data_IF_011802435446
#
_entry.id   IF_011802435446
#
_cell.length_a   1.000
_cell.length_b   1.000
_cell.length_c   1.000
_cell.angle_alpha   90.00
_cell.angle_beta   90.00
_cell.angle_gamma   90.00
#
_symmetry.space_group_name_H-M   'P 1'
#
loop_
_entity.id
_entity.type
_entity.pdbx_description
1 polymer ?
#
# COMPACT_ATOMS: atom_id res chain seq x y z
N UNK A 1 31.41 2.14 11.84
CA UNK A 1 30.55 2.81 11.32
C UNK A 1 30.07 3.68 11.61
N UNK A 2 30.68 4.91 9.83
CA UNK A 2 31.34 6.27 9.95
C UNK A 2 29.94 7.08 9.80
N UNK A 3 28.60 6.04 9.33
CA UNK A 3 27.54 6.90 8.88
C UNK A 3 26.54 6.90 9.99
N UNK A 4 25.36 7.85 9.98
CA UNK A 4 24.49 8.15 10.82
C UNK A 4 22.77 8.47 10.53
N UNK A 5 22.59 7.34 9.63
CA UNK A 5 21.61 7.22 9.00
C UNK A 5 20.20 7.03 10.10
N UNK A 6 19.22 7.96 9.75
CA UNK A 6 17.30 8.23 10.68
C UNK A 6 16.92 6.57 10.50
N UNK A 7 17.64 5.48 9.94
CA UNK A 7 17.08 4.58 9.22
C UNK A 7 15.22 4.63 9.53
N UNK A 8 15.11 3.46 8.00
CA UNK A 8 13.70 3.47 7.66
C UNK A 8 12.79 3.29 8.23
N UNK A 9 12.56 2.74 9.14
CA UNK A 9 11.64 2.60 10.74
C UNK A 9 11.09 4.05 11.12
N UNK A 10 12.31 5.09 11.39
CA UNK A 10 11.90 6.07 11.79
C UNK A 10 11.72 7.17 11.24
N UNK A 11 11.82 7.05 10.04
CA UNK A 11 11.17 7.74 8.65
C UNK A 11 9.85 7.71 8.84
N UNK A 12 9.68 6.47 8.98
CA UNK A 12 8.39 5.93 8.83
C UNK A 12 6.88 6.15 9.76
N UNK A 13 7.69 6.14 10.78
CA UNK A 13 6.99 6.26 11.95
C UNK A 13 6.99 8.37 12.10
N UNK A 14 7.86 8.79 12.06
CA UNK A 14 7.88 10.28 12.18
C UNK A 14 7.20 10.74 11.14
N UNK A 15 7.32 10.46 9.66
CA UNK A 15 5.94 10.54 8.75
C UNK A 15 4.71 10.68 8.53
N UNK A 16 4.43 9.19 9.18
CA UNK A 16 3.28 9.34 10.12
C UNK A 16 2.62 9.87 10.77
N UNK A 17 3.00 9.88 11.96
CA UNK A 17 2.53 10.97 13.38
C UNK A 17 2.56 12.53 12.71
N UNK A 18 3.47 12.94 12.05
CA UNK A 18 3.15 14.30 11.71
C UNK A 18 2.39 14.98 10.17
N UNK A 19 2.22 13.94 9.75
CA UNK A 19 1.30 14.51 8.18
C UNK A 19 0.16 13.07 8.39
N UNK A 20 -1.25 13.84 7.91
CA UNK A 20 -2.64 12.53 8.17
C UNK A 20 -1.82 12.39 6.57
N UNK A 21 -2.16 10.57 6.26
CA UNK A 21 -1.66 10.71 5.14
C UNK A 21 -2.48 8.86 4.30
N UNK A 22 -2.85 8.46 3.43
CA UNK A 22 -3.12 7.54 3.30
C UNK A 22 -1.93 6.42 2.99
N UNK A 23 -1.17 6.79 2.35
CA UNK A 23 0.20 5.80 2.11
C UNK A 23 1.96 6.30 2.49
N UNK A 24 2.22 5.39 3.10
CA UNK A 24 3.57 5.94 3.29
C UNK A 24 4.44 4.73 2.88
N UNK A 25 5.85 5.23 1.72
CA UNK A 25 7.02 4.28 2.03
C UNK A 25 8.39 4.84 1.90
N UNK A 26 8.89 4.40 2.65
CA UNK A 26 10.24 4.61 2.98
C UNK A 26 11.49 3.75 2.09
N UNK A 27 12.68 4.11 2.18
CA UNK A 27 13.41 3.00 1.90
C UNK A 27 15.02 4.56 2.44
N UNK A 28 15.85 2.94 2.08
CA UNK A 28 17.03 3.57 2.75
C UNK A 28 18.23 2.90 1.83
N UNK A 29 19.13 3.32 1.48
CA UNK A 29 19.69 3.03 0.06
C UNK A 29 21.10 2.65 0.64
N UNK A 30 22.06 1.72 0.14
CA UNK A 30 23.10 0.49 0.33
C UNK A 30 24.29 1.76 0.17
N UNK A 31 24.93 2.23 1.57
CA UNK A 31 26.16 2.99 1.42
C UNK A 31 26.62 2.65 0.33
N UNK A 32 27.34 4.14 -0.52
CA UNK A 32 28.08 4.52 -1.59
C UNK A 32 29.64 5.34 -1.05
N UNK A 33 30.29 5.66 -1.90
CA UNK A 33 31.65 6.50 -2.01
C UNK A 33 31.51 7.40 -2.95
N UNK A 34 31.95 8.67 -2.64
CA UNK A 34 31.80 9.69 -3.52
C UNK A 34 33.57 10.35 -2.53
N UNK A 35 34.54 11.01 -3.25
CA UNK A 35 35.57 11.18 -3.07
C UNK A 35 36.39 10.68 -2.21
N UNK A 36 36.17 9.56 -2.25
CA UNK A 36 36.29 8.75 -0.81
C UNK A 36 35.80 8.98 0.83
N UNK A 37 34.81 9.48 0.92
CA UNK A 37 33.81 9.92 1.51
C UNK A 37 32.30 8.97 1.11
N UNK A 38 32.12 8.04 2.50
CA UNK A 38 31.21 6.92 2.19
C UNK A 38 29.68 8.16 2.46
N UNK A 39 28.75 7.93 2.27
CA UNK A 39 27.71 8.70 1.91
C UNK A 39 26.48 7.59 1.72
N UNK A 40 25.36 7.46 2.51
CA UNK A 40 23.85 7.31 2.05
C UNK A 40 22.45 7.92 1.80
N UNK A 41 21.58 7.60 0.88
CA UNK A 41 20.48 8.43 0.75
C UNK A 41 19.23 7.74 1.49
N UNK A 42 18.52 8.32 2.31
CA UNK A 42 17.38 7.81 2.88
C UNK A 42 16.21 8.58 2.24
N UNK A 43 14.97 8.30 2.22
CA UNK A 43 13.94 8.92 1.33
C UNK A 43 12.53 8.19 2.20
N UNK A 44 11.27 9.19 2.12
CA UNK A 44 10.09 8.87 2.04
C UNK A 44 9.50 9.65 1.27
N UNK A 45 8.19 9.06 1.31
CA UNK A 45 7.40 9.54 1.04
C UNK A 45 6.25 9.35 1.37
N UNK A 46 4.91 10.24 1.27
CA UNK A 46 3.73 10.09 1.77
C UNK A 46 2.83 10.87 0.69
N UNK A 47 1.72 10.20 0.72
CA UNK A 47 0.73 10.60 -0.07
C UNK A 47 -0.68 10.37 0.53
N UNK A 48 -1.48 11.09 -0.34
CA UNK A 48 -3.42 11.31 -0.07
C UNK A 48 -3.40 12.21 1.78
N UNK A 49 -4.74 11.80 2.05
CA UNK A 49 -4.87 12.23 3.98
C UNK A 49 -5.69 14.05 3.01
N UNK A 50 -5.26 14.72 4.03
CA UNK A 50 -5.77 15.92 4.14
C UNK A 50 -4.87 17.22 3.14
N UNK A 51 -3.68 16.44 2.54
CA UNK A 51 -3.18 17.53 1.61
C UNK A 51 -3.56 17.64 0.46
N UNK A 52 -3.27 19.03 0.25
CA UNK A 52 -4.09 19.75 -1.12
C UNK A 52 -3.52 18.95 -2.42
N UNK A 53 -4.09 18.87 -3.70
CA UNK A 53 -4.18 18.12 -4.87
C UNK A 53 -3.21 18.79 -5.54
N UNK A 54 -3.63 20.14 -5.38
CA UNK A 54 -3.27 21.26 -6.08
C UNK A 54 -2.05 22.24 -5.93
N UNK A 55 -0.87 21.90 -5.19
CA UNK A 55 -0.42 22.05 -4.97
C UNK A 55 1.12 21.86 -5.40
N UNK A 56 1.98 22.29 -5.29
CA UNK A 56 3.51 21.40 -5.24
C UNK A 56 3.63 20.66 -3.81
N UNK A 57 4.40 19.39 -4.50
CA UNK A 57 4.47 18.48 -3.06
C UNK A 57 5.36 18.76 -1.78
N UNK A 58 5.21 18.98 -0.90
CA UNK A 58 6.42 19.58 0.04
C UNK A 58 7.56 18.40 -0.10
N UNK A 59 8.79 19.36 0.35
CA UNK A 59 9.87 18.69 0.36
C UNK A 59 10.84 18.96 1.44
N UNK A 60 10.82 17.79 2.23
CA UNK A 60 11.57 17.85 3.73
C UNK A 60 12.84 17.58 3.36
N UNK A 61 14.28 18.44 3.50
CA UNK A 61 15.69 17.72 3.15
C UNK A 61 16.20 17.65 4.33
N UNK A 62 17.12 16.80 4.37
CA UNK A 62 18.15 16.95 5.85
C UNK A 62 19.19 16.10 4.92
N UNK A 63 20.39 16.82 5.96
CA UNK A 63 21.96 15.97 6.02
C UNK A 63 22.37 16.20 7.29
N UNK A 64 23.15 15.10 7.82
CA UNK A 64 22.99 14.45 9.31
C UNK A 64 22.63 14.69 10.03
N UNK A 65 20.84 14.72 9.48
CA UNK A 65 19.81 14.91 10.58
C UNK A 65 19.60 16.35 10.81
N UNK A 66 20.05 16.84 10.38
CA UNK A 66 19.82 18.73 10.19
C UNK A 66 18.97 18.92 9.02
N UNK A 67 17.69 19.64 9.27
CA UNK A 67 17.03 20.02 8.08
C UNK A 67 17.43 21.22 7.59
N UNK A 68 17.18 21.42 6.01
CA UNK A 68 17.49 22.14 4.80
C UNK A 68 16.62 23.50 4.49
N UNK A 69 16.37 24.16 5.43
CA UNK A 69 15.07 25.63 5.47
C UNK A 69 14.82 26.22 4.41
N UNK A 70 15.84 26.53 3.83
CA UNK A 70 16.72 27.56 2.48
C UNK A 70 16.93 27.03 1.77
N UNK A 71 17.00 27.82 0.23
CA UNK A 71 18.07 27.41 -0.77
C UNK A 71 16.90 26.26 -1.28
N UNK A 72 16.08 26.40 -1.41
CA UNK A 72 15.75 24.72 -1.52
C UNK A 72 16.17 24.56 -3.13
N UNK A 73 15.61 25.50 -4.34
CA UNK A 73 16.25 25.47 -5.84
C UNK A 73 17.40 25.12 -5.94
N UNK A 74 18.46 25.58 -4.78
CA UNK A 74 19.83 25.68 -5.16
C UNK A 74 20.21 24.46 -4.94
N UNK A 75 19.32 23.53 -4.25
CA UNK A 75 20.00 22.12 -3.58
C UNK A 75 20.05 20.78 -4.22
N UNK A 76 21.05 20.22 -3.98
CA UNK A 76 21.17 18.81 -5.06
C UNK A 76 20.16 17.87 -4.80
N UNK A 77 19.56 17.92 -3.77
CA UNK A 77 18.35 17.37 -2.91
C UNK A 77 17.12 17.24 -3.62
N UNK A 78 16.75 18.73 -3.78
CA UNK A 78 15.78 19.40 -4.76
C UNK A 78 15.92 19.05 -6.34
N UNK A 79 17.07 18.91 -6.77
CA UNK A 79 17.64 18.52 -8.48
C UNK A 79 16.76 17.66 -8.36
N UNK A 80 17.38 16.37 -7.81
CA UNK A 80 17.16 15.05 -7.84
C UNK A 80 15.98 14.75 -7.73
N UNK A 81 14.57 15.31 -7.06
CA UNK A 81 13.74 15.10 -7.08
C UNK A 81 12.90 16.01 -8.29
N UNK A 82 13.61 16.99 -8.95
CA UNK A 82 12.77 17.75 -10.13
C UNK A 82 13.69 16.77 -11.64
N UNK A 83 14.44 15.67 -11.38
CA UNK A 83 14.93 15.40 -12.08
C UNK A 83 13.80 13.83 -12.47
N UNK A 84 12.83 13.38 -12.06
CA UNK A 84 12.13 12.22 -11.96
C UNK A 84 10.85 12.94 -12.70
N UNK A 85 10.46 12.03 -13.66
CA UNK A 85 9.04 12.27 -14.48
C UNK A 85 8.16 11.47 -13.43
N UNK A 86 7.76 12.53 -12.51
CA UNK A 86 6.63 12.14 -11.80
C UNK A 86 5.21 11.95 -12.40
N UNK A 87 4.99 11.86 -13.13
CA UNK A 87 3.80 12.15 -13.78
C UNK A 87 3.73 10.61 -14.53
N UNK A 88 4.61 9.57 -14.38
CA UNK A 88 4.08 8.08 -14.41
C UNK A 88 4.04 7.72 -13.22
N UNK A 89 4.31 8.16 -11.98
CA UNK A 89 3.68 7.73 -10.56
C UNK A 89 2.73 8.02 -10.60
N UNK A 90 1.75 9.47 -10.57
CA UNK A 90 0.29 9.56 -10.27
C UNK A 90 0.00 11.09 -9.82
N UNK A 91 1.32 11.56 -10.08
CA UNK A 91 1.95 12.87 -9.55
C UNK A 91 1.65 13.86 -10.87
N UNK A 92 0.62 15.01 -10.69
CA UNK A 92 1.38 16.14 -12.00
C UNK A 92 2.40 16.44 -12.04
N UNK A 93 2.81 17.25 -13.40
CA UNK A 93 4.13 17.57 -13.28
C UNK A 93 4.71 18.36 -14.87
N UNK A 94 4.32 19.83 -14.95
CA UNK A 94 4.96 20.50 -15.95
C UNK A 94 5.96 19.85 -16.77
N UNK A 95 5.60 19.22 -18.27
CA UNK A 95 7.14 19.28 -18.58
C UNK A 95 7.40 17.77 -18.86
N UNK A 96 7.44 17.14 -17.65
CA UNK A 96 8.01 16.00 -17.01
C UNK A 96 9.39 16.39 -15.87
N UNK A 97 9.41 17.65 -15.75
CA UNK A 97 10.61 18.26 -15.16
C UNK A 97 10.33 19.23 -13.78
N UNK A 98 11.07 19.55 -13.36
CA UNK A 98 10.57 20.81 -11.77
C UNK A 98 9.94 19.92 -10.66
N UNK A 99 9.00 21.08 -9.63
CA UNK A 99 8.46 20.21 -8.35
C UNK A 99 7.10 19.59 -8.87
N UNK A 100 7.10 18.36 -8.55
CA UNK A 100 5.75 17.79 -8.90
C UNK A 100 4.53 18.33 -8.18
N UNK A 101 3.43 18.29 -8.12
CA UNK A 101 2.12 18.86 -8.01
C UNK A 101 1.24 17.61 -7.33
N UNK A 102 0.57 17.54 -6.19
CA UNK A 102 -0.21 16.75 -5.84
C UNK A 102 -0.03 16.51 -4.07
N UNK A 103 -1.57 15.67 -3.56
CA UNK A 103 -1.49 15.40 -2.21
C UNK A 103 -0.59 14.70 -1.63
N UNK A 104 0.72 15.40 -2.04
CA UNK A 104 1.79 14.53 -1.14
C UNK A 104 3.17 15.19 -0.53
N UNK A 105 4.27 14.65 0.39
CA UNK A 105 5.36 15.08 0.40
C UNK A 105 6.22 14.10 0.75
N UNK A 106 7.60 14.64 -0.12
CA UNK A 106 8.94 13.83 -0.04
C UNK A 106 10.14 14.33 0.59
N UNK A 107 10.23 13.32 1.42
CA UNK A 107 11.41 13.78 2.82
C UNK A 107 12.87 12.76 2.03
N UNK A 108 13.84 13.70 2.05
CA UNK A 108 15.17 13.50 1.88
C UNK A 108 15.97 13.56 2.74
N UNK A 109 16.82 12.32 3.04
CA UNK A 109 17.92 12.69 4.01
C UNK A 109 19.24 12.32 3.30
N UNK A 110 20.27 12.91 3.40
CA UNK A 110 22.00 12.62 3.28
C UNK A 110 23.02 12.36 4.40
N UNK A 111 23.04 11.06 4.93
CA UNK A 111 23.91 10.42 5.66
C UNK A 111 25.82 10.94 4.80
N UNK A 112 26.44 11.64 5.07
CA UNK A 112 27.54 11.42 4.82
C UNK A 112 28.61 11.90 6.28
N UNK A 113 29.88 11.68 5.78
CA UNK A 113 31.03 11.93 6.75
C UNK A 113 31.59 12.84 6.06
N UNK A 114 31.40 13.74 4.79
CA UNK A 114 31.73 14.82 4.44
C UNK A 114 30.48 15.25 3.29
N UNK A 115 30.00 16.59 3.89
CA UNK A 115 28.56 16.91 3.31
C UNK A 115 29.05 18.26 2.85
N UNK A 116 28.99 18.30 1.41
CA UNK A 116 29.45 19.90 0.75
C UNK A 116 28.51 20.89 0.47
N UNK A 117 28.32 21.70 1.29
CA UNK A 117 27.18 22.65 1.05
C UNK A 117 27.98 23.49 -0.20
N UNK A 118 26.82 24.75 -0.35
CA UNK A 118 27.14 25.99 -1.23
C UNK A 118 27.52 26.91 -1.10
N UNK A 119 27.27 27.09 0.18
CA UNK A 119 27.67 27.92 1.60
C UNK A 119 27.82 27.79 2.51
N UNK A 120 28.27 28.64 3.50
CA UNK A 120 28.95 28.50 5.17
C UNK A 120 27.96 28.34 5.96
N UNK A 121 26.30 28.85 5.21
CA UNK A 121 25.01 28.84 6.19
C UNK A 121 24.51 27.52 5.96
N UNK A 122 24.99 26.65 5.36
CA UNK A 122 24.74 25.14 5.57
C UNK A 122 23.28 24.84 4.81
N UNK A 123 22.90 25.65 4.12
CA UNK A 123 21.28 25.84 3.87
C UNK A 123 21.18 24.56 2.63
N UNK A 124 21.92 24.48 1.57
CA UNK A 124 21.78 23.51 0.45
C UNK A 124 23.20 22.97 0.16
N UNK A 125 22.88 21.71 -0.08
CA UNK A 125 23.47 20.80 -0.81
C UNK A 125 24.79 21.23 -2.43
N UNK A 126 25.79 21.15 -2.38
CA UNK A 126 26.47 21.82 -3.27
C UNK A 126 26.44 20.53 -4.44
N UNK A 127 26.47 20.24 -5.75
CA UNK A 127 26.37 19.43 -6.87
C UNK A 127 27.02 18.30 -6.39
N UNK A 128 26.70 17.07 -7.01
CA UNK A 128 27.95 15.57 -6.71
C UNK A 128 27.24 15.05 -7.43
N UNK A 129 27.71 14.32 -8.62
CA UNK A 129 27.01 13.09 -9.50
C UNK A 129 26.77 11.97 -8.64
N UNK A 130 27.13 11.25 -8.14
CA UNK A 130 27.30 9.94 -7.26
C UNK A 130 26.42 10.84 -6.41
N UNK A 131 26.14 10.84 -5.58
CA UNK A 131 25.21 11.67 -5.09
C UNK A 131 23.69 11.80 -5.25
N UNK A 132 23.66 12.79 -6.63
CA UNK A 132 22.64 12.90 -7.48
C UNK A 132 22.24 11.65 -8.01
N UNK A 133 22.87 10.65 -8.13
CA UNK A 133 22.61 9.48 -9.22
C UNK A 133 22.00 8.43 -8.11
N UNK A 134 22.64 8.25 -6.91
CA UNK A 134 21.69 7.66 -5.64
C UNK A 134 20.58 8.29 -5.28
N UNK A 135 20.51 9.49 -5.15
CA UNK A 135 19.11 10.08 -4.94
C UNK A 135 17.97 9.74 -5.79
N UNK A 136 18.69 10.10 -7.01
CA UNK A 136 17.29 9.82 -8.22
C UNK A 136 17.10 8.29 -8.23
N UNK A 137 17.95 7.46 -7.99
CA UNK A 137 17.47 5.62 -7.95
C UNK A 137 16.73 5.82 -7.03
N UNK A 138 16.53 6.16 -5.73
CA UNK A 138 15.94 6.49 -4.56
C UNK A 138 14.72 7.33 -4.82
N UNK A 139 14.20 7.84 -5.37
CA UNK A 139 13.14 8.52 -5.92
C UNK A 139 12.51 7.44 -7.31
N UNK A 140 12.90 7.13 -7.75
CA UNK A 140 12.39 6.41 -9.23
C UNK A 140 11.91 4.83 -8.53
N UNK A 141 12.71 4.10 -7.33
CA UNK A 141 12.13 2.67 -6.41
C UNK A 141 10.80 3.39 -5.52
N UNK A 142 10.90 4.26 -4.58
CA UNK A 142 9.88 5.39 -4.71
C UNK A 142 8.39 5.25 -5.13
N UNK A 143 8.95 5.89 -6.35
CA UNK A 143 7.73 6.21 -6.75
C UNK A 143 6.97 5.09 -7.57
N UNK A 144 7.85 4.03 -7.80
CA UNK A 144 6.94 2.57 -8.05
C UNK A 144 6.48 2.18 -7.18
N UNK A 145 6.58 2.18 -5.71
CA UNK A 145 6.00 1.84 -4.75
C UNK A 145 4.70 2.94 -4.57
N UNK A 146 4.61 4.10 -5.41
CA UNK A 146 3.25 4.66 -4.89
C UNK A 146 2.79 5.09 -6.53
N UNK A 147 3.03 4.31 -7.39
CA UNK A 147 2.10 3.67 -8.78
C UNK A 147 1.62 2.47 -8.50
N UNK A 148 2.02 1.07 -7.69
CA UNK A 148 1.78 0.36 -7.47
C UNK A 148 0.53 0.43 -6.51
N UNK A 149 0.69 1.40 -5.23
CA UNK A 149 -0.41 1.80 -4.78
C UNK A 149 -1.51 2.40 -4.96
N UNK A 150 -1.29 3.33 -6.27
CA UNK A 150 -2.56 3.38 -6.96
C UNK A 150 -3.48 2.91 -7.47
N UNK A 151 -2.47 2.16 -8.44
CA UNK A 151 -2.79 1.06 -9.40
C UNK A 151 -3.92 -0.11 -8.31
N UNK A 152 -3.83 -0.25 -7.76
CA UNK A 152 -4.56 -1.49 -6.60
C UNK A 152 -5.60 -0.43 -6.37
N UNK A 153 -5.39 0.65 -5.73
CA UNK A 153 -6.50 1.54 -5.44
C UNK A 153 -7.79 1.80 -6.32
N UNK A 154 -7.41 2.26 -7.93
CA UNK A 154 -7.55 1.87 -8.81
C UNK A 154 -8.63 1.18 -9.30
N UNK A 155 -7.70 -0.43 -9.19
CA UNK A 155 -8.36 -1.36 -9.68
C UNK A 155 -9.55 -2.33 -8.81
N UNK A 156 -9.59 -1.81 -7.45
CA UNK A 156 -10.58 -1.90 -6.30
C UNK A 156 -11.55 -0.69 -6.28
N UNK A 157 -11.39 0.31 -6.93
CA UNK A 157 -12.93 1.50 -7.51
C UNK A 157 -13.51 0.99 -8.20
N UNK A 158 -12.80 0.31 -9.62
CA UNK A 158 -13.12 -0.36 -10.85
C UNK A 158 -14.45 -1.48 -10.10
N UNK A 159 -13.83 -2.43 -9.49
CA UNK A 159 -13.88 -3.88 -9.28
C UNK A 159 -15.66 -2.92 -8.62
N UNK A 160 -15.55 -2.63 -7.26
CA UNK A 160 -16.62 -2.40 -7.00
C UNK A 160 -17.72 -1.19 -7.71
N UNK A 161 -17.68 -0.70 -8.55
CA UNK A 161 -18.41 -0.38 -9.34
C UNK A 161 -19.17 -0.97 -10.10
N UNK A 162 -18.04 -2.23 -11.20
CA UNK A 162 -18.69 -2.98 -11.59
C UNK A 162 -20.24 -3.53 -11.02
N UNK A 163 -19.26 -3.83 -9.09
CA UNK A 163 -20.42 -5.01 -8.62
C UNK A 163 -21.83 -4.25 -8.52
N UNK A 164 -21.62 -2.81 -8.16
CA UNK A 164 -22.71 -2.47 -7.92
C UNK A 164 -23.52 -2.08 -8.94
N UNK A 165 -22.87 -1.85 -10.56
CA UNK A 165 -23.75 -2.40 -11.39
C UNK A 165 -24.57 -3.74 -11.90
N UNK A 166 -23.65 -4.67 -11.82
CA UNK A 166 -24.53 -5.81 -11.92
C UNK A 166 -25.71 -6.13 -10.62
N UNK A 167 -25.18 -5.54 -9.49
CA UNK A 167 -26.34 -6.08 -8.46
C UNK A 167 -27.59 -5.20 -8.81
N UNK A 168 -27.30 -3.90 -9.75
CA UNK A 168 -28.32 -3.52 -9.37
C UNK A 168 -29.49 -3.76 -11.12
N UNK A 169 -28.61 -4.48 -12.35
CA UNK A 169 -29.19 -4.46 -13.07
C UNK A 169 -29.76 -5.82 -13.45
N UNK A 170 -28.75 -6.98 -12.79
CA UNK A 170 -29.05 -8.37 -12.90
C UNK A 170 -30.55 -8.89 -12.52
N UNK A 171 -31.14 -8.30 -10.65
CA UNK A 171 -31.91 -8.19 -10.45
C UNK A 171 -33.30 -8.06 -11.23
N UNK A 172 -33.10 -6.50 -11.76
CA UNK A 172 -34.41 -6.16 -12.53
C UNK A 172 -34.64 -6.97 -13.88
N UNK A 173 -33.27 -7.26 -14.53
CA UNK A 173 -33.73 -8.37 -15.40
C UNK A 173 -34.42 -9.60 -15.27
N UNK A 174 -34.01 -10.23 -14.37
CA UNK A 174 -34.40 -11.35 -12.95
C UNK A 174 -35.78 -11.39 -13.31
N UNK A 175 -36.41 -10.04 -12.50
CA UNK A 175 -37.74 -9.98 -12.22
C UNK A 175 -38.62 -9.89 -13.28
N UNK A 176 -38.16 -9.00 -14.12
CA UNK A 176 -38.78 -8.76 -15.60
C UNK A 176 -39.08 -10.00 -15.90
N UNK A 177 -37.78 -10.99 -16.24
CA UNK A 177 -37.98 -12.41 -17.13
C UNK A 177 -39.34 -13.30 -16.08
N UNK A 178 -38.99 -13.50 -14.69
CA UNK A 178 -39.74 -14.19 -14.13
C UNK A 178 -40.91 -13.65 -14.18
N UNK A 179 -41.47 -12.28 -14.44
CA UNK A 179 -43.11 -11.69 -14.60
C UNK A 179 -43.13 -12.06 -16.46
N UNK A 180 -42.43 -12.04 -16.64
CA UNK A 180 -43.15 -12.89 -18.56
C UNK A 180 -42.96 -14.24 -18.44
N UNK A 181 -42.19 -14.87 -17.99
CA UNK A 181 -42.41 -16.74 -17.62
C UNK A 181 -43.22 -16.89 -17.01
N UNK A 182 -44.06 -16.51 -16.11
CA UNK A 182 -44.42 -16.54 -14.79
C UNK A 182 -44.02 -17.85 -14.26
N UNK A 183 -42.69 -17.42 -13.49
CA UNK A 183 -41.57 -18.13 -12.83
C UNK A 183 -41.32 -17.40 -11.48
N UNK A 184 -40.98 -18.12 -10.75
CA UNK A 184 -40.73 -17.63 -9.54
C UNK A 184 -38.86 -16.76 -9.67
N UNK A 185 -38.70 -16.10 -9.41
CA UNK A 185 -37.43 -15.05 -9.22
C UNK A 185 -35.82 -15.74 -8.85
N UNK A 186 -35.28 -16.31 -9.57
CA UNK A 186 -34.03 -17.07 -9.33
C UNK A 186 -33.14 -16.29 -8.32
N UNK A 187 -32.05 -17.13 -7.36
CA UNK A 187 -31.73 -16.73 -6.42
C UNK A 187 -30.46 -16.09 -7.60
N UNK A 188 -29.71 -15.23 -7.85
CA UNK A 188 -28.51 -14.38 -8.26
C UNK A 188 -27.40 -14.63 -7.51
N UNK A 189 -27.10 -14.92 -6.25
CA UNK A 189 -26.37 -15.03 -5.62
C UNK A 189 -24.77 -15.51 -6.36
N UNK A 190 -25.10 -16.71 -6.79
CA UNK A 190 -24.05 -17.54 -7.64
C UNK A 190 -23.64 -16.97 -9.35
N UNK A 191 -24.67 -16.19 -9.86
CA UNK A 191 -24.31 -15.68 -11.24
C UNK A 191 -23.90 -14.44 -11.00
N UNK A 192 -24.22 -13.54 -10.04
CA UNK A 192 -23.47 -12.50 -9.63
C UNK A 192 -21.69 -12.85 -9.66
N UNK A 193 -21.63 -13.87 -8.72
CA UNK A 193 -20.13 -13.52 -8.08
C UNK A 193 -18.94 -14.78 -9.50
N UNK A 194 -19.76 -15.28 -10.28
CA UNK A 194 -19.14 -15.59 -11.68
C UNK A 194 -18.92 -15.05 -12.51
N UNK A 195 -19.89 -13.94 -12.58
CA UNK A 195 -19.75 -12.74 -13.45
C UNK A 195 -18.74 -11.85 -13.02
N UNK A 196 -18.36 -11.73 -11.91
CA UNK A 196 -17.21 -10.74 -10.83
C UNK A 196 -16.19 -11.72 -11.12
N UNK A 197 -15.99 -12.96 -10.88
CA UNK A 197 -14.34 -14.15 -11.25
C UNK A 197 -14.28 -13.79 -10.19
N UNK A 198 -14.86 -14.35 -8.85
CA UNK A 198 -14.60 -13.75 -7.09
C UNK A 198 -14.52 -15.30 -6.49
N UNK A 199 -14.04 -15.35 -5.61
CA UNK A 199 -14.31 -16.55 -4.43
C UNK A 199 -14.92 -15.95 -3.18
N UNK A 200 -16.10 -17.08 -3.11
CA UNK A 200 -17.32 -16.87 -1.76
C UNK A 200 -16.27 -17.48 -1.08
N UNK A 201 -16.58 -17.02 0.44
CA UNK A 201 -16.56 -17.91 1.47
C UNK A 201 -17.66 -18.14 2.29
N UNK A 202 -18.46 -19.31 2.16
CA UNK A 202 -19.89 -18.79 3.11
C UNK A 202 -19.42 -20.04 4.03
N UNK A 203 -20.35 -19.72 5.26
CA UNK A 203 -20.06 -19.63 6.84
C UNK A 203 -21.32 -20.05 7.53
N UNK A 204 -21.64 -21.31 7.28
CA UNK A 204 -22.99 -21.73 8.29
C UNK A 204 -22.54 -22.07 9.78
N UNK A 205 -23.52 -21.80 10.89
CA UNK A 205 -23.14 -21.94 12.10
C UNK A 205 -24.21 -22.61 12.80
N UNK A 206 -23.77 -23.47 13.39
CA UNK A 206 -25.03 -24.38 14.32
C UNK A 206 -24.62 -24.57 15.45
N UNK A 207 -25.68 -24.07 16.05
CA UNK A 207 -25.57 -24.24 18.08
C UNK A 207 -26.03 -25.33 18.48
N UNK A 208 -25.75 -26.28 18.95
CA UNK A 208 -25.79 -27.65 19.51
C UNK A 208 -26.23 -27.22 21.00
N UNK A 209 -27.42 -27.25 21.57
CA UNK A 209 -27.48 -27.02 23.23
C UNK A 209 -27.07 -27.98 24.15
N UNK A 210 -27.17 -28.88 23.48
CA UNK A 210 -27.04 -30.22 24.84
C UNK A 210 -25.37 -30.13 24.96
N UNK A 211 -24.43 -29.98 24.14
CA UNK A 211 -22.97 -30.34 23.86
C UNK A 211 -22.40 -28.91 24.36
N UNK A 212 -23.28 -28.01 24.42
CA UNK A 212 -22.67 -26.70 24.27
C UNK A 212 -21.33 -25.90 23.46
N UNK A 213 -21.80 -26.79 22.10
CA UNK A 213 -20.73 -26.21 20.91
C UNK A 213 -21.35 -25.75 19.88
N UNK A 214 -20.26 -25.16 19.18
CA UNK A 214 -20.66 -24.16 17.73
C UNK A 214 -20.23 -25.14 17.00
N UNK A 215 -21.03 -25.75 15.77
CA UNK A 215 -20.44 -26.42 14.88
C UNK A 215 -20.15 -25.12 13.73
N UNK A 216 -19.40 -25.05 12.96
CA UNK A 216 -19.05 -24.32 11.69
C UNK A 216 -18.53 -24.86 10.66
N UNK A 217 -19.30 -24.28 9.66
CA UNK A 217 -18.91 -25.12 8.49
C UNK A 217 -18.65 -23.94 7.48
N UNK A 218 -16.92 -23.90 6.85
CA UNK A 218 -16.85 -23.11 6.08
C UNK A 218 -16.34 -23.41 4.22
N UNK A 219 -17.27 -23.32 3.88
CA UNK A 219 -17.44 -22.94 2.16
C UNK A 219 -16.24 -22.62 1.05
N UNK A 220 -15.79 -22.85 0.27
CA UNK A 220 -15.38 -21.73 -0.77
C UNK A 220 -15.52 -22.42 -1.91
N UNK A 221 -16.09 -21.35 -2.64
CA UNK A 221 -16.37 -21.69 -3.85
C UNK A 221 -15.03 -20.49 -5.02
N UNK A 222 -14.40 -20.90 -5.89
CA UNK A 222 -13.64 -20.23 -6.61
C UNK A 222 -14.23 -20.35 -7.81
N UNK A 223 -14.73 -19.28 -8.38
CA UNK A 223 -15.09 -18.70 -9.60
C UNK A 223 -14.33 -18.30 -10.56
N UNK A 224 -12.92 -18.04 -10.06
CA UNK A 224 -12.46 -17.42 -10.85
C UNK A 224 -11.69 -17.97 -12.08
N UNK A 225 -10.57 -18.12 -12.98
CA UNK A 225 -10.38 -18.95 -13.85
C UNK A 225 -8.88 -19.19 -13.95
N UNK A 226 -8.48 -19.27 -12.52
CA UNK A 226 -7.43 -19.64 -12.02
C UNK A 226 -7.44 -20.94 -10.69
N UNK A 227 -6.28 -21.44 -10.58
CA UNK A 227 -6.26 -22.15 -9.53
C UNK A 227 -5.08 -21.24 -8.06
N UNK A 228 -5.74 -21.26 -7.36
CA UNK A 228 -5.02 -20.04 -5.88
C UNK A 228 -5.09 -20.87 -5.10
N UNK A 229 -3.79 -20.77 -4.27
CA UNK A 229 -3.60 -20.72 -2.80
C UNK A 229 -4.19 -19.64 -2.14
N UNK A 230 -4.94 -20.12 -0.90
CA UNK A 230 -5.96 -19.30 0.40
C UNK A 230 -5.37 -19.57 1.68
N UNK A 231 -5.47 -18.66 2.37
CA UNK A 231 -5.21 -18.75 3.86
C UNK A 231 -6.81 -18.57 4.35
N UNK A 232 -7.23 -19.14 4.91
CA UNK A 232 -8.68 -19.06 5.68
C UNK A 232 -8.21 -18.48 7.19
N UNK A 233 -8.22 -17.24 8.07
CA UNK A 233 -8.03 -17.07 8.94
C UNK A 233 -9.97 -16.59 9.72
N UNK A 234 -10.08 -18.02 11.05
CA UNK A 234 -10.94 -17.94 11.92
C UNK A 234 -10.67 -17.01 13.36
N UNK A 235 -11.22 -15.75 13.33
CA UNK A 235 -10.82 -15.38 14.39
C UNK A 235 -12.36 -15.19 15.54
N UNK A 236 -11.97 -15.54 17.08
CA UNK A 236 -13.05 -15.06 18.05
C UNK A 236 -12.87 -13.98 19.20
N UNK A 237 -13.22 -13.36 20.22
CA UNK A 237 -12.73 -12.18 20.67
C UNK A 237 -12.37 -13.07 21.91
N UNK A 238 -11.02 -12.85 22.24
CA UNK A 238 -10.06 -13.54 23.41
C UNK A 238 -11.39 -13.50 24.71
N UNK A 239 -11.91 -12.77 25.00
CA UNK A 239 -13.01 -12.30 26.11
C UNK A 239 -14.03 -13.96 25.96
N UNK A 240 -14.49 -14.11 24.93
CA UNK A 240 -15.49 -15.09 24.73
C UNK A 240 -15.32 -16.90 25.66
N UNK A 241 -14.41 -17.03 26.00
CA UNK A 241 -13.11 -17.66 26.38
C UNK A 241 -13.66 -19.44 25.54
N UNK A 242 -14.16 -19.02 24.26
CA UNK A 242 -14.17 -20.36 23.03
C UNK A 242 -12.91 -20.55 23.19
N UNK A 243 -12.75 -22.21 22.75
CA UNK A 243 -11.81 -23.12 22.56
C UNK A 243 -12.05 -23.78 21.57
N UNK A 244 -11.45 -23.94 20.24
CA UNK A 244 -11.31 -25.21 19.44
C UNK A 244 -11.19 -26.79 19.99
N UNK A 245 -12.51 -27.65 19.54
CA UNK A 245 -12.37 -28.88 20.43
C UNK A 245 -11.43 -29.65 19.09
N UNK A 246 -12.67 -29.37 17.83
CA UNK A 246 -12.03 -30.66 16.64
C UNK A 246 -11.87 -29.96 15.90
N UNK A 247 -10.70 -30.17 15.08
CA UNK A 247 -10.02 -29.34 13.31
C UNK A 247 -9.77 -30.96 12.55
N UNK A 248 -10.90 -31.35 12.04
CA UNK A 248 -10.94 -32.28 11.00
C UNK A 248 -9.73 -32.03 9.80
N UNK A 249 -9.95 -30.65 9.30
CA UNK A 249 -9.13 -29.66 8.13
C UNK A 249 -7.92 -29.69 8.64
N UNK A 250 -6.89 -30.00 9.36
CA UNK A 250 -5.37 -29.65 9.83
C UNK A 250 -5.49 -28.30 9.94
N UNK A 251 -6.01 -26.92 10.67
CA UNK A 251 -5.84 -26.06 10.68
C UNK A 251 -4.90 -25.49 12.14
N UNK A 252 -4.26 -24.54 12.06
CA UNK A 252 -3.16 -24.22 13.05
C UNK A 252 -3.68 -22.92 13.71
N UNK A 253 -3.41 -23.44 15.33
CA UNK A 253 -3.51 -21.90 16.10
C UNK A 253 -2.35 -21.16 15.51
N UNK A 254 -2.37 -19.87 15.31
CA UNK A 254 -1.47 -18.74 14.93
C UNK A 254 -1.15 -18.11 16.05
N UNK A 255 -2.90 -17.16 16.87
CA UNK A 255 -2.61 -17.16 18.08
C UNK A 255 -3.79 -16.90 18.96
N UNK A 256 -3.90 -16.49 20.14
CA UNK A 256 -5.10 -16.52 20.79
C UNK A 256 -6.21 -16.19 20.29
N UNK A 257 -7.81 -16.99 20.19
CA UNK A 257 -8.76 -16.64 19.40
C UNK A 257 -8.16 -16.94 17.72
N UNK A 258 -7.11 -17.05 17.25
CA UNK A 258 -6.94 -17.07 15.97
C UNK A 258 -6.63 -18.54 15.30
N UNK A 259 -7.40 -18.79 14.49
CA UNK A 259 -6.82 -20.10 13.29
C UNK A 259 -6.55 -19.88 12.05
N UNK A 260 -5.75 -20.55 11.38
CA UNK A 260 -5.34 -20.53 10.31
C UNK A 260 -5.63 -21.64 9.83
N UNK A 261 -5.60 -21.68 8.47
CA UNK A 261 -6.55 -23.21 7.25
C UNK A 261 -5.62 -22.54 5.67
N UNK A 262 -4.43 -23.27 5.50
CA UNK A 262 -3.89 -23.23 4.23
C UNK A 262 -4.45 -24.35 3.48
N UNK A 263 -4.74 -23.58 1.97
CA UNK A 263 -5.17 -24.47 0.97
C UNK A 263 -4.33 -23.97 -0.19
N UNK A 264 -3.39 -25.03 0.03
CA UNK A 264 -2.62 -24.52 -1.60
C UNK A 264 -2.88 -25.11 -3.28
N UNK A 265 -4.38 -25.13 -3.18
CA UNK A 265 -4.76 -25.26 -4.16
C UNK A 265 -6.12 -25.17 -4.24
N UNK A 266 -7.20 -24.37 -4.55
CA UNK A 266 -8.25 -24.01 -4.59
C UNK A 266 -9.02 -24.13 -6.41
N UNK A 267 -9.32 -25.21 -6.68
CA UNK A 267 -10.06 -25.24 -7.99
C UNK A 267 -10.75 -24.04 -8.60
N UNK A 268 -10.84 -24.61 -10.27
CA UNK A 268 -11.83 -23.33 -10.31
C UNK A 268 -13.58 -23.50 -10.05
#
# INVERSE_FOLDING_TARGET
NCLSPIEEMLIKKGLSKTIDSRFVTTLTRVPSVTQGNPFQVEVGLIFGGGMAADKPVEILRFANRVPLMYQQGGCLLTKAIESVDWRQYGLEQAGGKGVPKGPAAILVHLASTNVQFTSEAKEALADNAEVMEEARKAMLEMGRGLRKHLEKKKKMAKTKEKFELINDILPAIAEKSAQILERPIPELSGSITKIMSAVICESTTEWNKETKQTDVEIVLFNYTSRVRAYTILATWPEKSGATMEKNETGGRKEALGVWAWKLDSLQP
#
